data_IF_180472282622
#
_entry.id   IF_180472282622
#
_cell.length_a   1.000
_cell.length_b   1.000
_cell.length_c   1.000
_cell.angle_alpha   90.00
_cell.angle_beta   90.00
_cell.angle_gamma   90.00
#
_symmetry.space_group_name_H-M   'P 1'
#
loop_
_entity.id
_entity.type
_entity.pdbx_description
1 polymer ?
#
# COMPACT_ATOMS: atom_id res chain seq x y z
N UNK A 1 -29.56 -57.00 6.88
CA UNK A 1 -29.64 -56.50 8.03
C UNK A 1 -28.39 -55.04 7.24
N UNK A 2 -29.38 -54.11 7.20
CA UNK A 2 -29.25 -52.59 6.78
C UNK A 2 -28.48 -51.80 8.01
N UNK A 3 -26.70 -51.38 7.00
CA UNK A 3 -26.25 -50.60 7.84
C UNK A 3 -26.79 -49.12 7.51
N UNK A 4 -26.79 -48.44 8.52
CA UNK A 4 -27.88 -47.25 7.99
C UNK A 4 -26.15 -46.29 7.08
N UNK A 5 -26.55 -45.41 6.30
CA UNK A 5 -25.71 -44.43 5.63
C UNK A 5 -25.69 -42.80 6.03
N UNK A 6 -24.23 -42.83 6.88
CA UNK A 6 -24.63 -41.74 7.38
C UNK A 6 -24.57 -40.30 6.57
N UNK A 7 -25.22 -39.18 7.21
CA UNK A 7 -25.87 -38.25 6.57
C UNK A 7 -25.58 -37.07 7.34
N UNK A 8 -25.08 -35.83 6.97
CA UNK A 8 -25.32 -34.68 7.17
C UNK A 8 -25.51 -33.51 7.94
N UNK A 9 -24.35 -32.58 7.29
CA UNK A 9 -24.09 -31.16 7.60
C UNK A 9 -23.40 -30.87 8.77
N UNK A 10 -22.10 -30.20 9.09
CA UNK A 10 -22.22 -28.65 9.19
C UNK A 10 -20.94 -28.15 8.25
N UNK A 11 -21.81 -27.70 7.07
CA UNK A 11 -20.75 -26.75 6.23
C UNK A 11 -20.29 -25.21 7.11
N UNK A 12 -18.70 -25.33 6.52
CA UNK A 12 -18.30 -23.97 5.88
C UNK A 12 -17.52 -23.38 7.31
N UNK A 13 -16.15 -23.30 6.92
CA UNK A 13 -15.28 -22.44 7.21
C UNK A 13 -14.10 -22.45 6.22
N UNK A 14 -14.48 -22.69 4.78
CA UNK A 14 -13.65 -22.69 3.43
C UNK A 14 -13.66 -21.10 3.65
N UNK A 15 -13.25 -20.16 4.68
CA UNK A 15 -13.13 -18.52 4.31
C UNK A 15 -11.96 -18.71 3.10
N UNK A 16 -12.04 -18.44 1.59
CA UNK A 16 -11.52 -17.81 0.78
C UNK A 16 -10.59 -17.02 1.37
N UNK A 17 -9.06 -17.01 1.87
CA UNK A 17 -7.82 -15.67 1.33
C UNK A 17 -7.36 -16.45 0.90
N UNK A 18 -7.36 -17.25 -0.48
CA UNK A 18 -6.85 -17.38 -1.66
C UNK A 18 -6.91 -16.18 -2.67
N UNK A 19 -6.60 -14.83 -1.94
CA UNK A 19 -6.69 -13.23 -2.50
C UNK A 19 -5.42 -12.81 -2.25
N UNK A 20 -4.12 -13.17 -2.77
CA UNK A 20 -2.98 -12.32 -2.93
C UNK A 20 -2.24 -12.82 -4.05
N UNK A 21 -2.80 -13.38 -4.91
CA UNK A 21 -2.03 -13.33 -6.46
C UNK A 21 -2.55 -12.17 -7.04
N UNK A 22 -2.02 -11.17 -6.44
CA UNK A 22 -1.15 -10.06 -7.03
C UNK A 22 -1.00 -8.65 -5.85
N UNK A 23 0.49 -9.17 -5.88
CA UNK A 23 1.24 -7.83 -5.26
C UNK A 23 2.40 -7.78 -5.95
N UNK A 24 2.28 -7.25 -7.65
CA UNK A 24 3.12 -6.49 -8.05
C UNK A 24 4.23 -5.68 -7.32
N UNK A 25 4.00 -4.93 -6.53
CA UNK A 25 3.80 -3.66 -5.72
C UNK A 25 5.16 -4.31 -4.46
N UNK A 26 6.26 -3.27 -4.53
CA UNK A 26 7.47 -4.37 -3.63
C UNK A 26 7.12 -3.30 -2.53
N UNK A 27 7.19 -3.80 -1.06
CA UNK A 27 6.49 -2.72 0.21
C UNK A 27 8.09 -2.76 0.50
N UNK A 28 8.16 -1.07 0.77
CA UNK A 28 9.84 -0.57 0.87
C UNK A 28 9.65 0.04 2.65
N UNK A 29 10.70 0.30 3.35
CA UNK A 29 10.78 1.13 4.62
C UNK A 29 11.92 1.67 4.74
N UNK A 30 12.05 3.14 4.42
CA UNK A 30 13.13 3.86 4.84
C UNK A 30 12.40 4.85 5.90
N UNK A 31 13.49 5.39 6.89
CA UNK A 31 13.64 6.50 7.68
C UNK A 31 14.34 7.75 7.58
N UNK A 32 13.92 8.87 7.95
CA UNK A 32 14.72 9.71 7.78
C UNK A 32 15.00 10.76 8.93
N UNK A 33 15.17 12.05 9.32
CA UNK A 33 15.84 12.64 10.39
C UNK A 33 14.46 12.47 11.45
N UNK A 34 12.94 12.71 11.33
CA UNK A 34 11.93 12.69 11.92
C UNK A 34 11.05 11.56 12.10
N UNK A 35 10.78 10.86 10.90
CA UNK A 35 10.02 9.89 10.12
C UNK A 35 10.86 8.46 9.95
N UNK A 36 9.47 7.77 10.23
CA UNK A 36 9.63 6.37 9.42
C UNK A 36 8.51 6.17 8.35
N UNK A 37 8.66 5.47 6.84
CA UNK A 37 7.61 5.33 6.57
C UNK A 37 7.80 3.75 5.72
N UNK A 38 6.62 3.32 5.52
CA UNK A 38 6.53 2.14 5.10
C UNK A 38 5.38 2.39 3.73
N UNK A 39 5.59 1.75 2.52
CA UNK A 39 4.97 2.21 1.25
C UNK A 39 5.02 1.28 0.44
N UNK A 40 4.32 0.66 -0.18
CA UNK A 40 4.32 0.14 -1.80
C UNK A 40 4.64 0.92 -3.22
N UNK A 41 5.77 0.36 -3.83
CA UNK A 41 6.00 1.02 -5.19
C UNK A 41 5.83 -0.05 -6.00
N UNK A 42 5.24 0.51 -7.65
CA UNK A 42 5.55 -0.26 -8.47
C UNK A 42 6.38 0.00 -9.90
N UNK A 43 6.93 -0.81 -10.81
CA UNK A 43 7.97 -0.36 -11.48
C UNK A 43 6.75 -0.06 -12.98
N UNK A 44 5.25 0.47 -13.24
CA UNK A 44 4.82 0.32 -14.26
C UNK A 44 5.23 1.42 -14.30
N UNK A 45 5.26 2.06 -15.99
CA UNK A 45 5.44 3.31 -16.57
C UNK A 45 3.98 4.06 -16.57
N UNK A 46 4.26 5.04 -16.31
CA UNK A 46 2.40 5.42 -16.65
C UNK A 46 3.44 7.73 -17.24
N UNK A 47 2.71 7.68 -18.30
CA UNK A 47 2.74 8.92 -19.00
C UNK A 47 2.12 9.96 -18.24
N UNK A 48 3.18 10.82 -17.19
CA UNK A 48 2.32 11.95 -16.18
C UNK A 48 1.60 13.39 -16.97
N UNK A 49 0.78 13.09 -16.19
CA UNK A 49 -0.25 13.98 -17.17
C UNK A 49 -0.05 15.41 -16.21
N UNK A 50 -0.41 16.52 -16.89
CA UNK A 50 -0.30 17.69 -16.68
C UNK A 50 -1.08 17.91 -15.49
N UNK A 51 -0.90 18.85 -14.72
CA UNK A 51 -1.75 19.03 -13.54
C UNK A 51 -2.16 18.41 -12.48
N UNK A 52 -1.00 17.23 -12.25
CA UNK A 52 -0.78 15.87 -10.82
C UNK A 52 0.23 16.24 -10.40
N UNK A 53 0.30 15.98 -8.89
CA UNK A 53 1.28 15.83 -8.36
C UNK A 53 1.80 14.32 -8.21
N UNK A 54 2.72 13.62 -8.53
CA UNK A 54 2.99 12.59 -8.73
C UNK A 54 4.42 11.69 -7.43
N UNK A 55 4.00 10.99 -7.26
CA UNK A 55 4.52 10.10 -5.56
C UNK A 55 5.78 9.17 -6.08
N UNK A 56 7.25 9.16 -6.19
CA UNK A 56 7.93 8.28 -6.64
C UNK A 56 9.05 7.93 -5.33
N UNK A 57 9.93 6.81 -5.80
CA UNK A 57 11.04 6.23 -4.58
C UNK A 57 12.03 6.39 -5.58
N UNK A 58 13.03 7.08 -5.41
CA UNK A 58 14.67 6.95 -5.93
C UNK A 58 15.87 7.40 -5.14
N UNK A 59 16.52 6.12 -5.00
CA UNK A 59 17.88 7.00 -4.18
C UNK A 59 17.78 7.18 -2.46
N UNK A 60 16.31 6.10 -1.89
CA UNK A 60 15.94 5.84 -0.89
C UNK A 60 15.51 7.02 -0.20
N UNK A 61 14.51 8.34 -0.99
CA UNK A 61 14.10 8.92 -0.52
C UNK A 61 12.73 9.20 -1.58
N UNK A 62 11.89 9.35 -1.12
CA UNK A 62 10.44 9.70 -1.73
C UNK A 62 10.47 11.06 -2.50
N UNK A 63 10.09 11.37 -3.41
CA UNK A 63 9.89 12.28 -4.29
C UNK A 63 9.10 12.37 -4.69
N UNK A 64 8.33 14.11 -5.48
CA UNK A 64 7.36 14.35 -5.85
C UNK A 64 7.50 15.79 -6.92
N UNK A 65 6.77 15.45 -8.09
CA UNK A 65 6.80 16.53 -8.95
C UNK A 65 5.68 16.52 -10.23
N UNK A 66 5.07 17.50 -10.40
CA UNK A 66 3.58 17.42 -11.62
C UNK A 66 4.41 16.74 -12.75
N UNK A 67 5.46 16.92 -13.10
CA UNK A 67 6.55 16.49 -14.82
C UNK A 67 7.41 15.65 -14.57
N UNK A 68 6.89 14.08 -15.08
CA UNK A 68 7.97 13.33 -15.46
C UNK A 68 8.26 12.64 -13.90
N UNK A 69 8.44 11.53 -13.97
CA UNK A 69 9.31 10.47 -13.24
C UNK A 69 10.23 9.66 -13.14
N UNK A 70 11.51 9.62 -12.37
CA UNK A 70 12.58 9.15 -12.70
C UNK A 70 13.07 7.86 -11.96
N UNK A 71 11.95 7.56 -11.23
CA UNK A 71 11.82 5.97 -10.24
C UNK A 71 10.43 5.26 -10.24
N UNK A 72 10.56 4.28 -9.35
CA UNK A 72 9.51 3.67 -8.94
C UNK A 72 8.31 4.61 -8.07
N UNK A 73 6.81 4.89 -8.96
CA UNK A 73 5.78 5.23 -8.64
C UNK A 73 5.49 4.46 -7.23
N UNK A 74 5.17 5.41 -6.05
CA UNK A 74 4.25 4.55 -4.72
C UNK A 74 2.72 4.11 -4.94
N UNK A 75 2.43 3.45 -5.11
CA UNK A 75 1.39 2.35 -5.37
C UNK A 75 1.06 1.01 -4.46
N UNK A 76 -0.08 1.35 -3.75
CA UNK A 76 -0.35 0.69 -2.68
C UNK A 76 -0.64 1.71 -1.27
N UNK A 77 -0.80 0.79 -0.10
CA UNK A 77 -0.65 1.34 1.16
C UNK A 77 0.81 2.04 1.48
N UNK A 78 0.26 3.35 2.06
CA UNK A 78 1.05 4.42 2.49
C UNK A 78 0.78 5.01 4.04
N UNK A 79 2.19 4.52 4.68
CA UNK A 79 2.09 4.87 6.45
C UNK A 79 3.16 5.55 7.06
N UNK A 80 2.92 6.71 7.41
CA UNK A 80 4.26 7.78 7.77
C UNK A 80 4.11 7.75 9.41
N UNK A 81 4.94 7.17 10.23
CA UNK A 81 5.33 7.32 11.45
C UNK A 81 6.65 8.43 12.39
N UNK A 82 5.75 9.10 13.34
CA UNK A 82 6.87 9.80 14.47
C UNK A 82 7.91 8.44 14.31
N UNK A 83 9.42 8.66 15.04
CA UNK A 83 10.11 8.10 15.55
C UNK A 83 9.97 7.49 16.89
N UNK A 84 8.49 7.82 17.88
CA UNK A 84 8.13 7.16 18.45
C UNK A 84 7.46 5.91 18.22
N UNK A 85 6.91 5.81 17.02
CA UNK A 85 6.22 4.94 16.22
C UNK A 85 4.67 5.22 16.43
N UNK A 86 4.55 6.44 16.80
CA UNK A 86 2.76 7.06 16.83
C UNK A 86 2.82 7.21 15.20
N UNK A 87 1.74 7.11 14.33
CA UNK A 87 0.89 7.28 12.94
C UNK A 87 1.15 8.62 12.77
N UNK A 88 1.61 8.92 11.69
CA UNK A 88 1.56 10.77 11.85
C UNK A 88 0.56 10.87 10.49
N UNK A 89 0.91 10.07 9.45
CA UNK A 89 -0.22 9.90 7.95
C UNK A 89 -0.15 8.27 7.41
N UNK A 90 -1.93 7.96 6.96
CA UNK A 90 -1.95 7.05 6.60
C UNK A 90 -2.42 7.42 5.35
N UNK A 91 -2.46 6.38 4.59
CA UNK A 91 -3.57 6.63 2.76
C UNK A 91 -2.81 5.60 2.31
N UNK A 92 -3.86 5.82 0.40
CA UNK A 92 -2.94 4.81 -0.51
C UNK A 92 -2.70 5.52 -1.43
N UNK A 93 -2.27 5.07 -1.86
CA UNK A 93 -1.24 6.03 -3.18
C UNK A 93 -1.97 5.01 -4.54
N UNK A 94 -1.82 5.44 -5.61
CA UNK A 94 -2.39 4.41 -6.89
C UNK A 94 -1.32 4.98 -8.24
N UNK A 95 -0.79 4.09 -8.92
CA UNK A 95 0.33 4.79 -10.00
C UNK A 95 1.14 6.37 -9.48
N UNK A 96 1.42 6.17 -8.16
CA UNK A 96 1.95 7.58 -7.92
C UNK A 96 1.07 8.57 -7.52
N UNK A 97 -0.04 8.12 -7.60
CA UNK A 97 -0.96 9.60 -7.24
C UNK A 97 -1.67 9.34 -5.35
N UNK A 98 -1.97 9.94 -4.94
CA UNK A 98 -2.60 9.71 -3.69
C UNK A 98 -4.09 9.33 -4.07
N UNK A 99 -4.77 8.15 -3.51
CA UNK A 99 -5.86 7.79 -3.62
C UNK A 99 -6.97 7.94 -2.54
N UNK A 100 -8.28 7.98 -2.73
CA UNK A 100 -8.93 8.42 -1.82
C UNK A 100 -8.72 8.70 -0.39
N UNK A 101 -9.04 8.06 0.97
CA UNK A 101 -9.02 8.95 1.94
C UNK A 101 -7.71 9.32 2.50
N UNK A 102 -6.97 10.35 3.18
CA UNK A 102 -5.87 10.42 4.03
C UNK A 102 -6.40 10.99 5.09
N UNK A 103 -5.45 10.65 5.96
CA UNK A 103 -5.74 10.56 7.47
C UNK A 103 -3.99 11.54 7.98
N UNK A 104 -4.40 12.74 8.67
CA UNK A 104 -3.25 13.21 9.67
C UNK A 104 -2.90 12.79 11.29
N UNK A 105 -2.33 12.77 11.57
CA UNK A 105 -2.34 12.63 13.41
C UNK A 105 -0.99 13.67 14.21
N UNK A 106 -1.75 14.83 14.80
CA UNK A 106 -0.52 15.63 15.08
C UNK A 106 0.14 14.99 16.79
N UNK A 107 0.89 15.16 16.55
CA UNK A 107 1.38 15.37 18.12
C UNK A 107 0.78 16.24 19.32
N UNK A 108 0.45 15.49 20.63
CA UNK A 108 -0.33 16.09 21.32
C UNK A 108 0.58 17.06 22.02
#
# INVERSE_FOLDING_TARGET
MSTSKFSFLQFGLFIFLFGSFAIPNLKKRITDKEYRYEFYTTQKEVSAKQDRLYYWFKGGAIHSSEYGVSGELLDGEFEKFYLSNQLAEKGVFKKGLKDGLWKTWHWN
#
